data_IF_796436247057
#
_entry.id   IF_796436247057
#
_cell.length_a   1.000
_cell.length_b   1.000
_cell.length_c   1.000
_cell.angle_alpha   90.00
_cell.angle_beta   90.00
_cell.angle_gamma   90.00
#
_symmetry.space_group_name_H-M   'P 1'
#
loop_
_entity.id
_entity.type
_entity.pdbx_description
1 polymer ?
#
# COMPACT_ATOMS: atom_id res chain seq x y z
N UNK A 1 11.83 -3.56 5.98
CA UNK A 1 12.87 -4.58 7.15
C UNK A 1 14.54 -4.16 7.27
N UNK A 2 15.29 -4.21 6.24
CA UNK A 2 16.62 -3.77 5.99
C UNK A 2 17.84 -2.61 6.61
N UNK A 3 16.17 -1.33 5.89
CA UNK A 3 17.21 -0.29 6.53
C UNK A 3 16.33 0.60 7.51
N UNK A 4 14.61 0.05 7.50
CA UNK A 4 14.03 0.76 8.58
C UNK A 4 13.94 -0.11 9.63
N UNK A 5 14.06 -1.22 9.42
CA UNK A 5 13.88 -2.07 10.99
C UNK A 5 12.44 -2.95 10.85
N UNK A 6 12.00 -3.63 11.58
CA UNK A 6 10.66 -4.53 11.98
C UNK A 6 9.56 -3.71 12.23
N UNK A 7 10.09 -2.73 13.19
CA UNK A 7 8.94 -1.91 13.81
C UNK A 7 8.77 -0.55 12.96
N UNK A 8 9.02 -0.15 12.16
CA UNK A 8 9.16 1.49 11.67
C UNK A 8 8.84 0.64 9.76
N UNK A 9 7.97 -0.01 9.96
CA UNK A 9 7.47 -0.52 8.11
C UNK A 9 5.39 -0.90 8.27
N UNK A 10 5.23 -0.61 7.31
CA UNK A 10 3.64 -0.92 6.74
C UNK A 10 3.12 -1.15 5.22
N UNK A 11 1.89 -1.50 5.42
CA UNK A 11 1.32 -1.51 4.06
C UNK A 11 0.67 -0.44 3.70
N UNK A 12 0.87 0.31 2.10
CA UNK A 12 -0.01 0.74 1.67
C UNK A 12 0.17 0.45 0.01
N UNK A 13 -1.29 -0.11 -0.12
CA UNK A 13 -1.21 -0.81 -1.34
C UNK A 13 -1.76 0.70 -2.37
N UNK A 14 -2.16 1.65 -2.37
CA UNK A 14 -2.22 2.64 -3.09
C UNK A 14 -3.33 2.20 -4.22
N UNK A 15 -4.64 1.09 -4.01
CA UNK A 15 -5.51 0.73 -4.39
C UNK A 15 -6.48 1.63 -5.07
N UNK A 16 -6.52 1.90 -6.23
CA UNK A 16 -7.54 2.44 -7.46
C UNK A 16 -8.55 1.99 -7.85
N UNK A 17 -8.63 0.76 -6.84
CA UNK A 17 -9.91 -0.29 -7.30
C UNK A 17 -11.26 0.62 -7.61
N UNK A 18 -11.79 0.35 -8.70
CA UNK A 18 -13.11 0.93 -9.24
C UNK A 18 -12.82 2.57 -9.92
N UNK A 19 -11.87 3.00 -10.03
CA UNK A 19 -11.73 4.38 -10.55
C UNK A 19 -11.19 3.79 -12.04
N UNK A 20 -11.66 4.97 -13.15
CA UNK A 20 -11.66 5.06 -14.73
C UNK A 20 -10.22 6.30 -15.18
N UNK A 21 -10.42 6.40 -16.08
CA UNK A 21 -9.41 7.18 -16.62
C UNK A 21 -9.44 8.45 -16.43
N UNK A 22 -10.64 9.05 -16.04
CA UNK A 22 -10.74 10.50 -15.54
C UNK A 22 -9.98 10.69 -14.46
N UNK A 23 -10.41 9.95 -13.53
CA UNK A 23 -9.64 10.19 -12.13
C UNK A 23 -8.34 9.96 -11.94
N UNK A 24 -6.97 8.98 -13.13
CA UNK A 24 -5.77 9.37 -12.99
C UNK A 24 -5.59 10.41 -14.27
N UNK A 25 -6.41 11.18 -15.17
CA UNK A 25 -6.54 12.28 -15.73
C UNK A 25 -6.13 13.25 -14.41
N UNK A 26 -7.65 13.30 -13.48
CA UNK A 26 -7.79 14.40 -12.29
C UNK A 26 -6.13 14.61 -11.63
N UNK A 27 -5.44 12.91 -11.31
CA UNK A 27 -4.70 12.68 -10.28
C UNK A 27 -3.33 13.41 -11.35
N UNK A 28 -3.14 13.25 -12.25
CA UNK A 28 -1.80 13.63 -13.06
C UNK A 28 -1.98 15.09 -13.78
N UNK A 29 -2.69 15.66 -13.48
CA UNK A 29 -3.02 17.27 -13.69
C UNK A 29 -2.83 18.13 -12.29
N UNK A 30 -2.25 19.13 -12.60
CA UNK A 30 -1.80 20.03 -11.52
C UNK A 30 -3.60 20.86 -11.10
N UNK A 31 -3.70 20.49 -9.93
CA UNK A 31 -4.92 21.00 -9.06
C UNK A 31 -5.80 20.21 -9.88
N UNK A 32 -5.79 19.07 -10.22
CA UNK A 32 -6.97 18.27 -11.04
C UNK A 32 -7.28 19.10 -12.45
N UNK A 33 -6.43 19.72 -13.49
CA UNK A 33 -6.98 20.17 -14.11
C UNK A 33 -6.15 20.78 -14.67
N UNK A 34 -4.94 21.79 -14.15
CA UNK A 34 -4.05 22.66 -15.07
C UNK A 34 -3.06 21.79 -16.04
N UNK A 35 -1.75 21.73 -15.67
CA UNK A 35 -1.01 21.56 -16.44
C UNK A 35 -0.51 20.05 -15.86
N UNK A 36 -0.74 19.48 -17.05
CA UNK A 36 0.12 17.80 -16.77
C UNK A 36 1.23 17.77 -16.14
N UNK A 37 1.32 16.92 -14.91
CA UNK A 37 2.13 16.73 -14.10
C UNK A 37 3.48 16.11 -14.78
N UNK A 38 2.60 14.77 -15.22
CA UNK A 38 3.16 13.06 -15.17
C UNK A 38 1.82 12.60 -15.97
N UNK A 39 2.49 11.16 -16.55
CA UNK A 39 1.78 10.53 -17.09
C UNK A 39 2.45 8.77 -16.50
N UNK A 40 1.29 8.15 -16.27
CA UNK A 40 1.60 6.80 -15.26
C UNK A 40 1.22 6.02 -16.62
N UNK A 41 0.99 6.05 -17.33
CA UNK A 41 0.44 5.01 -18.81
C UNK A 41 -0.27 3.53 -17.90
N UNK A 42 0.18 2.40 -18.34
CA UNK A 42 -1.01 1.68 -17.72
C UNK A 42 -0.97 1.31 -16.50
N UNK A 43 -2.34 1.58 -16.10
CA UNK A 43 -2.39 0.89 -14.64
C UNK A 43 -2.62 -0.46 -14.23
N UNK A 44 -1.90 -0.98 -13.98
CA UNK A 44 -1.85 -2.36 -13.63
C UNK A 44 -1.18 -2.73 -12.35
N UNK A 45 -1.94 -3.33 -10.79
CA UNK A 45 -1.48 -3.79 -10.02
C UNK A 45 -0.23 -4.95 -10.25
N UNK A 46 0.27 -5.26 -9.16
CA UNK A 46 1.00 -6.88 -9.34
C UNK A 46 -0.11 -7.76 -9.21
N UNK A 47 0.64 -8.95 -10.14
CA UNK A 47 -0.18 -10.22 -10.22
C UNK A 47 -0.51 -10.53 -8.99
N UNK A 48 -1.81 -11.35 -8.71
CA UNK A 48 -1.76 -11.93 -6.94
C UNK A 48 -2.65 -11.04 -6.05
N UNK A 49 -2.11 -9.86 -6.41
CA UNK A 49 -3.21 -8.92 -5.69
C UNK A 49 -3.62 -7.49 -6.49
N UNK A 50 -4.56 -7.66 -7.55
CA UNK A 50 -4.94 -7.20 -8.60
C UNK A 50 -5.79 -6.00 -7.85
N UNK A 51 -7.07 -7.19 -6.80
CA UNK A 51 -8.09 -6.27 -5.83
C UNK A 51 -7.76 -6.44 -4.69
N UNK A 52 -8.74 -5.34 -3.98
CA UNK A 52 -8.57 -5.34 -2.55
C UNK A 52 -9.16 -6.91 -1.67
N UNK A 53 -9.80 -7.96 -2.23
CA UNK A 53 -9.87 -9.30 -2.15
C UNK A 53 -8.94 -10.08 -2.13
N UNK A 54 -8.11 -9.86 -2.48
CA UNK A 54 -6.87 -10.14 -2.81
C UNK A 54 -5.77 -10.03 -1.72
N UNK A 55 -5.78 -9.23 -1.12
CA UNK A 55 -5.06 -8.60 0.68
C UNK A 55 -4.35 -9.98 0.98
N UNK A 56 -5.37 -10.74 1.40
CA UNK A 56 -4.78 -12.04 2.19
C UNK A 56 -3.64 -12.75 1.82
N UNK A 57 -3.16 -12.45 -0.02
CA UNK A 57 -2.22 -13.40 -0.79
C UNK A 57 -0.95 -12.61 -0.08
N UNK A 58 -0.83 -11.33 0.09
CA UNK A 58 0.53 -11.03 0.68
C UNK A 58 0.79 -11.47 1.90
N UNK A 59 -0.13 -11.63 2.78
CA UNK A 59 0.17 -12.59 4.08
C UNK A 59 1.19 -14.32 4.21
N UNK A 60 -0.23 -14.81 3.04
CA UNK A 60 0.46 -15.87 2.53
C UNK A 60 1.92 -15.87 2.35
N UNK A 61 2.41 -15.00 1.09
CA UNK A 61 3.76 -14.83 0.38
C UNK A 61 5.10 -14.55 1.28
N UNK A 62 4.41 -13.45 2.52
CA UNK A 62 5.55 -13.51 3.32
C UNK A 62 5.93 -13.85 3.87
N UNK A 63 4.45 -14.97 4.23
CA UNK A 63 5.23 -16.53 5.35
C UNK A 63 5.89 -17.29 4.35
N UNK A 64 5.03 -17.70 3.21
CA UNK A 64 6.43 -18.72 2.39
C UNK A 64 7.41 -18.18 1.80
N UNK A 65 7.70 -16.84 1.97
CA UNK A 65 9.59 -16.35 1.73
C UNK A 65 10.20 -16.15 3.08
N UNK A 66 9.51 -16.89 4.41
CA UNK A 66 10.23 -16.89 5.62
C UNK A 66 10.38 -15.84 6.45
N UNK A 67 9.48 -14.76 6.16
CA UNK A 67 9.07 -14.01 7.49
C UNK A 67 8.15 -14.84 8.62
N UNK A 68 9.05 -14.60 9.82
CA UNK A 68 8.18 -15.11 11.02
C UNK A 68 6.55 -14.64 11.05
N UNK A 69 5.78 -15.65 11.70
CA UNK A 69 4.48 -15.26 12.07
C UNK A 69 4.39 -13.84 12.82
N UNK A 70 5.63 -13.52 13.61
CA UNK A 70 5.47 -12.22 14.73
C UNK A 70 6.14 -10.75 13.28
N UNK A 71 6.66 -10.96 12.88
CA UNK A 71 7.18 -9.74 11.68
C UNK A 71 5.52 -9.77 10.99
N UNK A 72 5.43 -10.76 10.70
CA UNK A 72 4.35 -10.80 9.02
C UNK A 72 2.81 -10.24 10.46
N UNK A 73 2.75 -10.34 11.58
CA UNK A 73 1.44 -9.33 11.88
C UNK A 73 1.93 -8.05 12.21
N UNK A 74 3.56 -7.66 12.53
CA UNK A 74 3.41 -6.51 12.57
C UNK A 74 3.33 -5.92 10.83
N UNK A 75 4.29 -5.93 9.98
CA UNK A 75 3.74 -5.67 8.56
C UNK A 75 2.56 -5.41 8.12
N UNK A 76 1.48 -6.31 8.40
CA UNK A 76 0.04 -6.31 8.13
C UNK A 76 -0.61 -5.49 9.23
N UNK A 77 -0.14 -4.93 10.20
CA UNK A 77 -0.83 -3.81 10.78
C UNK A 77 -0.55 -3.10 12.11
N UNK A 78 0.23 -4.43 12.90
CA UNK A 78 0.49 -4.20 14.34
C UNK A 78 1.30 -2.90 14.39
N UNK A 79 2.21 -2.16 13.62
CA UNK A 79 2.95 -1.54 13.78
C UNK A 79 2.33 -0.21 13.10
N UNK A 80 1.14 -0.15 11.92
CA UNK A 80 0.41 0.84 11.99
C UNK A 80 -0.25 1.46 12.95
N UNK A 81 -1.00 0.20 14.20
CA UNK A 81 -1.96 0.59 15.27
C UNK A 81 -0.78 1.33 16.36
N UNK A 82 0.67 0.90 16.54
CA UNK A 82 1.57 1.82 17.14
C UNK A 82 1.82 2.62 16.84
N UNK A 83 1.85 3.31 15.50
CA UNK A 83 2.72 4.78 15.37
C UNK A 83 1.02 5.44 15.37
N UNK A 84 -0.31 5.13 14.88
CA UNK A 84 -1.26 5.56 15.15
C UNK A 84 -1.53 5.90 16.91
N UNK A 85 -1.73 4.93 17.45
CA UNK A 85 -1.38 4.90 19.03
C UNK A 85 -0.90 6.21 19.53
N UNK A 86 0.76 6.34 18.98
CA UNK A 86 1.80 7.17 19.44
C UNK A 86 1.25 8.49 19.40
N UNK A 87 0.80 9.06 18.16
CA UNK A 87 0.62 10.17 17.56
C UNK A 87 -0.55 10.78 18.25
N UNK A 88 -1.94 9.96 18.15
CA UNK A 88 -2.79 10.06 18.65
C UNK A 88 -3.08 10.30 20.26
N UNK A 89 -1.88 9.74 21.27
CA UNK A 89 -1.81 10.18 22.48
C UNK A 89 -3.00 8.65 23.28
N UNK A 90 -3.46 7.86 22.68
CA UNK A 90 -4.19 6.97 23.17
C UNK A 90 -3.72 5.38 22.85
#
# INVERSE_FOLDING_TARGET
MNIVGEDAIGIGTDFTQGHGQEFFEYLTHDKGYARRLTNFGKIINPLGIRTVGEFPNLTETLLKRGHSERVVRKIMGENWVNVLADVWGE
#
